data_IF_105005129483
#
_entry.id   IF_105005129483
#
_cell.length_a   1.000
_cell.length_b   1.000
_cell.length_c   1.000
_cell.angle_alpha   90.00
_cell.angle_beta   90.00
_cell.angle_gamma   90.00
#
_symmetry.space_group_name_H-M   'P 1'
#
loop_
_entity.id
_entity.type
_entity.pdbx_description
1 polymer ?
#
# COMPACT_ATOMS: atom_id res chain seq x y z
N UNK A 1 1.09 5.59 48.46
CA UNK A 1 0.66 5.74 46.64
C UNK A 1 -0.82 5.78 46.89
N UNK A 2 -2.22 6.63 46.86
CA UNK A 2 -3.68 6.48 46.99
C UNK A 2 -3.86 5.21 46.09
N UNK A 3 -4.62 3.88 46.86
CA UNK A 3 -5.25 3.26 46.23
C UNK A 3 -6.00 3.35 44.74
N UNK A 4 -6.48 4.68 45.07
CA UNK A 4 -7.70 5.27 43.69
C UNK A 4 -6.37 5.34 42.71
N UNK A 5 -5.56 6.07 42.74
CA UNK A 5 -4.23 5.93 41.53
C UNK A 5 -3.69 4.96 40.93
N UNK A 6 -3.57 4.09 41.66
CA UNK A 6 -3.46 2.72 41.16
C UNK A 6 -4.07 2.09 40.41
N UNK A 7 -5.34 2.08 41.08
CA UNK A 7 -6.66 1.76 40.22
C UNK A 7 -7.17 2.38 38.86
N UNK A 8 -7.22 3.70 39.06
CA UNK A 8 -6.98 4.47 38.15
C UNK A 8 -6.24 4.58 36.51
N UNK A 9 -4.64 4.02 37.28
CA UNK A 9 -3.42 3.52 36.26
C UNK A 9 -3.85 2.31 36.19
N UNK A 10 -4.51 1.19 36.30
CA UNK A 10 -4.95 0.02 35.79
C UNK A 10 -5.67 0.30 34.91
N UNK A 11 -7.03 0.90 34.95
CA UNK A 11 -8.53 1.20 34.64
C UNK A 11 -7.97 1.86 32.83
N UNK A 12 -6.89 2.47 33.07
CA UNK A 12 -6.50 3.25 31.43
C UNK A 12 -5.66 2.63 30.89
N UNK A 13 -4.44 1.50 31.39
CA UNK A 13 -3.93 0.65 30.31
C UNK A 13 -4.59 -0.43 29.93
N UNK A 14 -5.81 -0.92 30.71
CA UNK A 14 -6.66 -1.63 30.67
C UNK A 14 -7.33 -1.35 29.47
N UNK A 15 -8.38 -0.24 29.25
CA UNK A 15 -8.94 0.28 28.19
C UNK A 15 -8.21 0.60 26.96
N UNK A 16 -6.89 1.27 27.42
CA UNK A 16 -5.96 1.71 26.16
C UNK A 16 -5.34 0.44 25.46
N UNK A 17 -5.10 -0.57 26.65
CA UNK A 17 -4.63 -1.74 25.64
C UNK A 17 -5.75 -2.74 24.94
N UNK A 18 -7.28 -2.72 25.08
CA UNK A 18 -8.11 -3.08 24.73
C UNK A 18 -8.30 -2.37 23.31
N UNK A 19 -8.35 -1.18 23.13
CA UNK A 19 -8.63 -0.14 21.48
C UNK A 19 -7.34 -0.47 20.75
N UNK A 20 -6.47 -0.03 21.70
CA UNK A 20 -4.84 -0.66 20.73
C UNK A 20 -4.95 -1.97 19.86
N UNK A 21 -5.50 -2.94 20.80
CA UNK A 21 -5.15 -4.62 19.93
C UNK A 21 -6.33 -4.51 19.47
N UNK A 22 -8.02 -3.64 19.81
CA UNK A 22 -9.05 -3.68 18.73
C UNK A 22 -8.40 -3.05 17.21
N UNK A 23 -7.42 -1.87 17.45
CA UNK A 23 -7.15 -1.14 16.22
C UNK A 23 -6.01 -1.89 15.37
N UNK A 24 -5.66 -2.48 16.13
CA UNK A 24 -4.44 -3.29 14.98
C UNK A 24 -5.27 -4.26 14.42
N UNK A 25 -6.34 -5.07 15.31
CA UNK A 25 -7.51 -6.08 14.65
C UNK A 25 -7.98 -5.59 13.17
N UNK A 26 -8.29 -4.45 13.78
CA UNK A 26 -9.15 -3.87 12.32
C UNK A 26 -7.82 -3.07 11.55
N UNK A 27 -6.93 -2.61 11.43
CA UNK A 27 -5.93 -2.38 10.23
C UNK A 27 -5.60 -3.43 9.07
N UNK A 28 -5.20 -4.50 10.58
CA UNK A 28 -4.95 -6.34 9.86
C UNK A 28 -6.07 -6.56 9.16
N UNK A 29 -7.67 -6.64 9.21
CA UNK A 29 -8.56 -7.18 8.30
C UNK A 29 -8.40 -5.94 7.02
N UNK A 30 -8.26 -4.92 6.97
CA UNK A 30 -8.16 -3.57 6.43
C UNK A 30 -6.97 -4.20 4.97
N UNK A 31 -5.98 -4.11 6.02
CA UNK A 31 -4.61 -4.62 5.11
C UNK A 31 -4.82 -6.34 4.51
N UNK A 32 -5.36 -7.15 5.14
CA UNK A 32 -5.98 -8.59 4.48
C UNK A 32 -6.90 -8.17 3.12
N UNK A 33 -8.30 -7.41 3.03
CA UNK A 33 -8.64 -6.82 2.28
C UNK A 33 -7.85 -6.23 1.31
N UNK A 34 -7.11 -5.33 1.44
CA UNK A 34 -6.47 -4.77 0.40
C UNK A 34 -5.42 -5.32 -0.17
N UNK A 35 -4.83 -6.46 0.43
CA UNK A 35 -4.02 -7.22 -0.30
C UNK A 35 -5.10 -8.44 -1.01
N UNK A 36 -6.12 -9.07 -0.83
CA UNK A 36 -6.94 -9.67 -1.35
C UNK A 36 -7.29 -8.61 -2.87
N UNK A 37 -7.44 -7.70 -2.31
CA UNK A 37 -8.04 -6.47 -3.20
C UNK A 37 -6.53 -6.35 -4.57
N UNK A 38 -5.80 -6.17 -3.93
CA UNK A 38 -4.46 -6.22 -4.81
C UNK A 38 -3.86 -7.70 -5.30
N UNK A 39 -4.36 -8.90 -4.95
CA UNK A 39 -4.09 -9.85 -5.30
C UNK A 39 -4.78 -10.42 -6.49
N UNK A 40 -6.00 -10.76 -6.22
CA UNK A 40 -7.23 -11.13 -6.77
C UNK A 40 -8.18 -10.29 -8.07
N UNK A 41 -7.79 -8.79 -7.35
CA UNK A 41 -8.34 -7.89 -8.22
C UNK A 41 -7.00 -7.60 -9.44
N UNK A 42 -6.87 -8.19 -10.69
CA UNK A 42 -6.23 -7.94 -11.47
C UNK A 42 -6.71 -6.73 -12.10
N UNK A 43 -7.25 -5.98 -11.75
CA UNK A 43 -7.83 -5.07 -12.00
C UNK A 43 -6.77 -3.85 -12.37
N UNK A 44 -6.56 -3.41 -13.46
CA UNK A 44 -5.35 -2.25 -13.71
C UNK A 44 -6.66 -1.04 -12.93
N UNK A 45 -6.28 -0.75 -11.80
CA UNK A 45 -6.14 0.14 -11.11
C UNK A 45 -5.29 1.35 -11.81
N UNK A 46 -5.70 2.20 -12.84
CA UNK A 46 -5.40 3.15 -13.62
C UNK A 46 -5.48 3.94 -11.84
N UNK A 47 -4.17 4.57 -11.78
CA UNK A 47 -4.25 5.06 -10.91
C UNK A 47 -4.91 6.36 -10.74
N UNK A 48 -5.70 6.71 -9.98
CA UNK A 48 -6.58 7.48 -9.88
C UNK A 48 -5.51 8.85 -9.83
N UNK A 49 -5.91 9.40 -11.41
CA UNK A 49 -5.03 10.76 -11.27
C UNK A 49 -5.76 11.66 -10.37
N UNK A 50 -4.91 11.87 -9.21
CA UNK A 50 -5.10 12.97 -8.33
C UNK A 50 -4.29 13.79 -9.35
N UNK A 51 -5.13 15.09 -9.65
CA UNK A 51 -4.66 16.22 -10.64
C UNK A 51 -3.60 16.50 -10.01
N UNK A 52 -2.16 16.44 -10.01
CA UNK A 52 -1.17 16.72 -9.67
C UNK A 52 -1.25 18.00 -10.88
N UNK A 53 -1.32 19.31 -10.83
CA UNK A 53 -1.51 20.32 -11.56
C UNK A 53 -0.02 20.20 -12.62
N UNK A 54 -0.72 19.72 -13.41
CA UNK A 54 0.20 19.52 -14.99
C UNK A 54 1.02 20.80 -15.12
N UNK A 55 2.39 20.28 -15.70
CA UNK A 55 3.10 21.39 -16.34
C UNK A 55 2.68 20.71 -17.89
N UNK A 56 2.62 21.86 -18.58
CA UNK A 56 2.22 20.82 -19.86
C UNK A 56 3.43 20.63 -21.03
N UNK A 57 3.01 19.53 -21.42
CA UNK A 57 3.85 19.17 -22.12
C UNK A 57 3.07 18.55 -23.47
N UNK A 58 3.14 18.66 -24.78
CA UNK A 58 2.22 18.21 -26.20
C UNK A 58 2.58 17.19 -26.21
N UNK A 59 2.03 16.62 -26.96
CA UNK A 59 1.65 15.73 -27.91
C UNK A 59 3.00 14.71 -28.34
N UNK A 60 3.28 13.45 -28.45
CA UNK A 60 3.76 12.32 -29.48
C UNK A 60 3.21 11.16 -28.93
N UNK A 61 2.65 10.36 -30.11
CA UNK A 61 1.86 8.85 -30.07
C UNK A 61 3.09 7.72 -30.10
N UNK A 62 4.84 8.14 -29.65
CA UNK A 62 5.38 7.55 -29.05
C UNK A 62 5.56 7.63 -27.95
N UNK A 63 5.63 5.96 -27.16
CA UNK A 63 5.58 5.75 -25.41
C UNK A 63 7.10 6.28 -24.99
N UNK A 64 7.16 7.54 -23.83
CA UNK A 64 8.27 7.87 -23.42
C UNK A 64 8.90 6.82 -23.29
N UNK A 65 10.77 7.03 -22.83
CA UNK A 65 11.94 6.61 -23.29
C UNK A 65 11.63 5.78 -22.30
N UNK A 66 11.65 6.54 -21.19
CA UNK A 66 11.22 5.47 -20.12
C UNK A 66 10.29 3.78 -20.29
N UNK A 67 9.55 4.24 -20.89
CA UNK A 67 8.62 2.91 -20.80
C UNK A 67 9.18 1.82 -21.89
N UNK A 68 10.28 2.53 -22.91
CA UNK A 68 11.09 1.48 -24.11
C UNK A 68 11.94 0.85 -23.01
N UNK A 69 12.80 1.78 -22.16
CA UNK A 69 13.79 1.00 -21.58
C UNK A 69 13.29 -0.09 -20.38
N UNK A 70 11.98 0.12 -19.98
CA UNK A 70 11.47 -0.67 -18.77
C UNK A 70 10.98 -2.14 -19.56
N UNK A 71 10.45 -1.62 -20.86
CA UNK A 71 10.25 -2.85 -22.24
C UNK A 71 11.53 -3.51 -22.45
N UNK A 72 12.31 -3.08 -22.11
CA UNK A 72 13.36 -3.71 -23.11
C UNK A 72 14.32 -4.10 -21.39
N UNK A 73 14.36 -4.11 -20.29
CA UNK A 73 14.61 -4.59 -18.78
C UNK A 73 13.50 -6.13 -18.61
N UNK A 74 12.49 -5.92 -18.54
CA UNK A 74 11.71 -6.71 -18.84
C UNK A 74 12.04 -8.10 -19.90
N UNK A 75 12.16 -8.01 -20.86
CA UNK A 75 12.25 -8.53 -22.03
C UNK A 75 13.62 -9.08 -21.93
N UNK A 76 14.89 -8.56 -21.15
CA UNK A 76 16.03 -9.33 -21.01
C UNK A 76 16.06 -10.29 -20.05
N UNK A 77 15.27 -10.02 -18.64
CA UNK A 77 15.16 -10.32 -17.31
C UNK A 77 14.36 -12.36 -18.24
N UNK A 78 13.42 -11.87 -18.94
CA UNK A 78 12.90 -13.19 -19.26
C UNK A 78 13.34 -14.04 -20.27
N UNK A 79 14.78 -13.45 -20.82
CA UNK A 79 15.57 -14.46 -22.02
C UNK A 79 16.20 -14.93 -20.69
N UNK A 80 16.83 -14.35 -19.88
CA UNK A 80 17.88 -15.23 -18.82
C UNK A 80 17.01 -15.83 -17.81
N UNK A 81 15.81 -15.61 -17.65
CA UNK A 81 15.07 -17.01 -17.14
C UNK A 81 14.61 -18.41 -17.56
N UNK A 82 14.79 -17.71 -18.96
CA UNK A 82 13.88 -18.97 -20.11
C UNK A 82 15.13 -20.12 -20.38
N UNK A 83 16.34 -19.50 -20.13
CA UNK A 83 17.47 -19.99 -20.61
C UNK A 83 18.58 -20.85 -19.55
N UNK A 84 17.86 -21.09 -17.88
CA UNK A 84 18.60 -21.72 -17.29
C UNK A 84 17.33 -23.09 -16.61
#
# INVERSE_FOLDING_TARGET
MDPLMSQGLELMLVGMGVVFVFLIVLVGITTLMSALVQRFGQAPIVPAVVPAATPASAASDVPPAAVIKAIEKAVRQHRQSSQS
#
